data_IF_817753209137
#
_entry.id   IF_817753209137
#
_cell.length_a   1.000
_cell.length_b   1.000
_cell.length_c   1.000
_cell.angle_alpha   90.00
_cell.angle_beta   90.00
_cell.angle_gamma   90.00
#
_symmetry.space_group_name_H-M   'P 1'
#
loop_
_entity.id
_entity.type
_entity.pdbx_description
1 polymer ?
#
# COMPACT_ATOMS: atom_id res chain seq x y z
N UNK A 1 -13.05 48.53 -40.90
CA UNK A 1 -13.57 47.20 -41.34
C UNK A 1 -12.35 45.97 -41.61
N UNK A 2 -11.71 46.48 -41.99
CA UNK A 2 -10.43 45.49 -42.32
C UNK A 2 -9.25 44.93 -40.95
N UNK A 3 -9.28 46.36 -40.03
CA UNK A 3 -8.25 45.97 -38.89
C UNK A 3 -8.86 44.83 -37.39
N UNK A 4 -10.41 44.99 -37.74
CA UNK A 4 -11.29 44.17 -36.85
C UNK A 4 -10.59 42.48 -37.10
N UNK A 5 -11.02 42.08 -38.77
CA UNK A 5 -10.97 41.40 -38.84
C UNK A 5 -9.36 40.53 -38.76
N UNK A 6 -8.34 41.25 -38.46
CA UNK A 6 -7.45 40.61 -38.76
C UNK A 6 -6.87 40.40 -37.56
N UNK A 7 -7.66 41.16 -35.92
CA UNK A 7 -7.39 41.09 -34.86
C UNK A 7 -8.18 39.76 -34.07
N UNK A 8 -10.00 39.31 -34.69
CA UNK A 8 -10.17 37.85 -34.56
C UNK A 8 -9.67 37.13 -35.37
N UNK A 9 -8.66 37.00 -36.55
CA UNK A 9 -8.11 35.78 -37.11
C UNK A 9 -7.15 35.20 -36.05
N UNK A 10 -6.17 36.62 -36.03
CA UNK A 10 -5.22 35.66 -34.48
C UNK A 10 -5.65 35.82 -33.38
N UNK A 11 -6.77 35.70 -32.76
CA UNK A 11 -7.37 35.17 -31.32
C UNK A 11 -8.07 34.01 -32.26
N UNK A 12 -8.64 33.36 -32.70
CA UNK A 12 -9.03 32.07 -33.49
C UNK A 12 -7.40 31.52 -33.70
N UNK A 13 -6.73 32.20 -34.47
CA UNK A 13 -5.24 31.44 -34.59
C UNK A 13 -4.91 31.06 -33.47
N UNK A 14 -4.47 31.88 -31.85
CA UNK A 14 -4.29 31.51 -31.19
C UNK A 14 -4.70 30.55 -29.68
N UNK A 15 -5.80 30.18 -30.29
CA UNK A 15 -7.23 29.56 -29.37
C UNK A 15 -6.46 27.93 -29.75
N UNK A 16 -6.45 28.04 -31.36
CA UNK A 16 -6.14 26.52 -32.21
C UNK A 16 -4.52 26.02 -31.58
N UNK A 17 -3.56 27.26 -31.46
CA UNK A 17 -2.55 26.81 -30.95
C UNK A 17 -2.24 26.30 -29.25
N UNK A 18 -3.06 26.49 -28.47
CA UNK A 18 -3.49 26.25 -27.22
C UNK A 18 -4.09 24.69 -26.99
N UNK A 19 -5.28 24.21 -27.81
CA UNK A 19 -6.16 22.91 -28.33
C UNK A 19 -5.21 21.81 -28.83
N UNK A 20 -4.14 22.13 -29.68
CA UNK A 20 -3.33 21.22 -29.64
C UNK A 20 -1.88 20.76 -29.24
N UNK A 21 -1.25 21.61 -28.28
CA UNK A 21 -0.65 21.03 -27.26
C UNK A 21 -0.78 20.43 -26.52
N UNK A 22 -2.03 19.41 -26.05
CA UNK A 22 -2.30 18.47 -25.26
C UNK A 22 -2.19 16.62 -25.99
N UNK A 23 -2.55 16.70 -27.96
CA UNK A 23 -2.82 15.84 -28.02
C UNK A 23 -1.86 15.16 -28.66
N UNK A 24 -0.46 15.47 -28.57
CA UNK A 24 0.53 14.80 -28.78
C UNK A 24 0.88 13.39 -27.69
N UNK A 25 0.48 13.96 -26.31
CA UNK A 25 0.99 12.98 -25.49
C UNK A 25 0.19 11.86 -25.35
N UNK A 26 -0.87 11.71 -25.47
CA UNK A 26 -1.45 10.63 -25.75
C UNK A 26 -1.58 9.70 -27.01
N UNK A 27 -0.47 9.02 -27.21
CA UNK A 27 0.34 7.86 -28.38
C UNK A 27 -0.08 6.35 -28.07
N UNK A 28 -0.77 6.01 -28.78
CA UNK A 28 -0.76 4.57 -28.05
C UNK A 28 0.56 3.68 -28.17
N UNK A 29 1.74 3.94 -28.59
CA UNK A 29 3.26 3.62 -28.96
C UNK A 29 3.77 3.98 -27.63
N UNK A 30 3.22 5.45 -26.86
CA UNK A 30 4.08 5.63 -25.03
C UNK A 30 3.07 4.74 -24.79
N UNK A 31 1.96 4.75 -24.52
CA UNK A 31 1.01 3.60 -23.72
C UNK A 31 2.08 2.28 -23.71
N UNK A 32 2.30 1.86 -25.06
CA UNK A 32 2.49 0.40 -25.35
C UNK A 32 3.76 0.30 -24.27
N UNK A 33 4.97 0.92 -24.88
CA UNK A 33 6.41 0.82 -24.29
C UNK A 33 6.04 0.81 -22.99
N UNK A 34 5.33 1.88 -21.77
CA UNK A 34 5.21 1.04 -20.55
C UNK A 34 4.72 0.63 -20.15
N UNK A 35 3.54 0.09 -20.70
CA UNK A 35 2.92 -1.11 -20.59
C UNK A 35 3.64 -2.55 -20.66
N UNK A 36 4.09 -2.57 -21.38
CA UNK A 36 5.19 -3.29 -21.76
C UNK A 36 6.60 -3.75 -21.04
N UNK A 37 7.01 -2.27 -20.90
CA UNK A 37 7.49 -2.70 -19.39
C UNK A 37 7.35 -3.35 -18.05
N UNK A 38 6.53 -2.33 -17.72
CA UNK A 38 5.80 -3.09 -16.80
C UNK A 38 5.13 -4.36 -16.28
N UNK A 39 4.52 -4.85 -17.29
CA UNK A 39 4.18 -6.21 -17.93
C UNK A 39 4.68 -7.14 -18.44
N UNK A 40 6.34 -6.99 -18.15
CA UNK A 40 7.33 -7.92 -19.19
C UNK A 40 7.32 -9.68 -18.28
N UNK A 41 7.78 -9.80 -18.36
CA UNK A 41 8.37 -11.09 -17.75
C UNK A 41 9.28 -11.00 -17.19
N UNK A 42 9.97 -10.30 -17.58
CA UNK A 42 11.33 -9.47 -16.48
C UNK A 42 11.32 -9.06 -15.57
N UNK A 43 9.66 -8.61 -15.13
CA UNK A 43 9.13 -7.61 -14.14
C UNK A 43 8.68 -8.52 -13.27
N UNK A 44 8.03 -9.91 -13.96
CA UNK A 44 7.65 -11.28 -12.74
C UNK A 44 6.19 -10.72 -11.86
N UNK A 45 5.64 -10.00 -13.01
CA UNK A 45 4.52 -9.48 -11.90
C UNK A 45 4.81 -8.87 -10.74
N UNK A 46 5.64 -7.98 -10.61
CA UNK A 46 5.90 -6.94 -9.55
C UNK A 46 5.25 -6.83 -8.69
N UNK A 47 5.19 -8.13 -7.71
CA UNK A 47 5.09 -8.73 -6.41
C UNK A 47 5.76 -7.62 -5.36
N UNK A 48 5.46 -7.50 -4.39
CA UNK A 48 5.88 -6.44 -3.31
C UNK A 48 6.97 -8.20 -2.43
N UNK A 49 8.09 -7.54 -1.69
CA UNK A 49 9.19 -8.41 -1.29
C UNK A 49 9.73 -9.13 -2.21
N UNK A 50 9.57 -8.92 -3.69
CA UNK A 50 10.42 -8.85 -4.65
C UNK A 50 11.41 -8.12 -5.34
N UNK A 51 12.54 -8.21 -5.51
CA UNK A 51 13.33 -7.10 -6.28
C UNK A 51 12.74 -6.55 -7.46
N UNK A 52 11.72 -7.00 -8.05
CA UNK A 52 11.06 -6.54 -9.44
C UNK A 52 10.36 -5.03 -9.09
N UNK A 53 9.76 -5.05 -7.50
CA UNK A 53 8.82 -4.20 -7.21
C UNK A 53 9.81 -3.00 -7.31
N UNK A 54 10.85 -2.71 -6.59
CA UNK A 54 11.95 -1.57 -6.87
C UNK A 54 11.82 -0.90 -7.99
N UNK A 55 12.27 -1.92 -9.03
CA UNK A 55 12.83 -1.96 -10.45
C UNK A 55 11.60 -0.80 -11.40
N UNK A 56 10.37 -1.58 -10.54
CA UNK A 56 8.75 -0.64 -11.07
C UNK A 56 8.76 0.76 -10.70
N UNK A 57 9.35 0.95 -9.48
CA UNK A 57 9.45 2.18 -8.55
C UNK A 57 10.27 3.27 -9.03
N UNK A 58 11.69 2.32 -9.38
CA UNK A 58 12.73 3.41 -10.36
C UNK A 58 12.23 3.71 -11.29
N UNK A 59 11.38 3.30 -12.61
CA UNK A 59 11.31 3.08 -13.65
C UNK A 59 10.17 4.33 -13.60
N UNK A 60 9.11 4.37 -12.69
CA UNK A 60 8.00 5.34 -12.68
C UNK A 60 8.40 6.61 -12.40
N UNK A 61 9.63 6.60 -10.82
CA UNK A 61 10.08 8.01 -10.86
C UNK A 61 10.69 8.17 -11.69
N UNK A 62 11.21 7.74 -12.79
CA UNK A 62 12.49 8.27 -13.46
C UNK A 62 11.52 8.60 -14.88
N UNK A 63 9.95 8.22 -15.15
CA UNK A 63 9.31 8.76 -16.03
C UNK A 63 8.65 10.04 -15.57
N UNK A 64 8.33 10.29 -14.37
CA UNK A 64 7.78 11.62 -13.07
C UNK A 64 8.79 12.51 -13.52
N UNK A 65 10.16 11.84 -13.33
CA UNK A 65 11.36 13.05 -13.50
C UNK A 65 11.59 13.49 -14.77
N UNK A 66 11.16 12.23 -15.63
CA UNK A 66 11.24 12.72 -17.32
C UNK A 66 10.23 13.99 -17.24
N UNK A 67 8.84 13.59 -17.22
CA UNK A 67 7.67 14.57 -16.82
C UNK A 67 7.91 15.92 -16.68
N UNK A 68 9.00 16.24 -15.76
CA UNK A 68 9.35 17.39 -15.02
C UNK A 68 8.27 17.57 -13.86
N UNK A 69 7.87 16.97 -13.42
CA UNK A 69 7.23 17.17 -12.04
C UNK A 69 8.71 17.21 -10.80
N UNK A 70 8.01 17.76 -9.79
CA UNK A 70 8.39 18.00 -8.74
C UNK A 70 8.50 16.73 -7.92
N UNK A 71 9.41 16.07 -7.08
CA UNK A 71 9.09 15.13 -6.10
C UNK A 71 8.89 15.56 -4.53
N UNK A 72 8.02 14.98 -4.15
CA UNK A 72 7.67 15.64 -2.57
C UNK A 72 9.02 15.18 -1.65
N UNK A 73 8.58 15.77 -1.02
CA UNK A 73 9.96 15.87 0.37
C UNK A 73 11.67 15.60 -0.68
N UNK A 74 11.87 16.00 -1.58
CA UNK A 74 12.77 16.11 -2.18
C UNK A 74 13.37 14.30 -2.69
N UNK A 75 12.44 13.49 -2.57
CA UNK A 75 12.63 11.74 -3.31
C UNK A 75 11.32 11.83 -4.22
N UNK A 76 11.01 11.40 -5.13
CA UNK A 76 10.02 11.00 -5.84
C UNK A 76 9.24 9.21 -4.70
N UNK A 77 10.45 8.89 -4.30
CA UNK A 77 10.33 7.49 -3.76
C UNK A 77 9.51 7.85 -1.98
N UNK A 78 8.25 7.53 -1.81
CA UNK A 78 8.07 7.38 -0.12
C UNK A 78 8.28 6.62 0.39
N UNK A 79 9.01 6.26 0.86
CA UNK A 79 9.53 5.13 1.38
C UNK A 79 8.88 4.87 3.38
N UNK A 80 8.56 3.59 2.70
CA UNK A 80 7.88 2.32 4.39
C UNK A 80 7.90 1.61 4.52
N UNK A 81 8.60 0.45 5.61
CA UNK A 81 8.84 -0.35 5.84
C UNK A 81 7.78 -1.24 6.23
N UNK A 82 7.31 -2.20 5.61
CA UNK A 82 7.17 -3.54 5.68
C UNK A 82 7.17 -4.78 6.06
N UNK A 83 6.71 -5.32 6.84
CA UNK A 83 7.06 -6.55 7.44
C UNK A 83 5.53 -7.93 7.33
N UNK A 84 6.89 -9.02 7.54
CA UNK A 84 6.09 -10.22 7.35
C UNK A 84 6.19 -10.91 8.44
N UNK A 85 5.73 -11.36 9.78
CA UNK A 85 6.69 -12.05 10.22
C UNK A 85 5.82 -13.87 10.15
N UNK A 86 6.58 -14.48 10.04
CA UNK A 86 6.39 -16.02 9.93
C UNK A 86 6.39 -16.69 11.88
N UNK A 87 5.21 -17.62 11.82
CA UNK A 87 5.46 -17.30 13.07
C UNK A 87 6.19 -18.92 13.39
N UNK A 88 6.85 -19.10 14.83
CA UNK A 88 7.66 -20.23 14.93
C UNK A 88 6.98 -20.90 16.11
N UNK A 89 7.22 -20.25 17.29
CA UNK A 89 6.34 -21.08 18.58
C UNK A 89 5.33 -19.93 19.44
N UNK A 90 4.97 -20.24 20.18
CA UNK A 90 4.56 -19.42 21.51
C UNK A 90 3.65 -20.26 22.34
N UNK A 91 4.41 -19.45 23.90
CA UNK A 91 3.74 -19.96 24.97
C UNK A 91 2.99 -18.90 25.92
N UNK A 92 2.16 -19.43 26.55
CA UNK A 92 1.54 -18.13 27.41
C UNK A 92 0.86 -18.85 28.70
N UNK A 93 0.85 -17.98 29.83
CA UNK A 93 0.30 -18.49 30.78
C UNK A 93 -0.93 -17.60 31.40
N UNK A 94 -1.92 -18.09 31.77
CA UNK A 94 -3.15 -16.87 32.79
C UNK A 94 -3.41 -17.82 34.04
N UNK A 95 -3.34 -17.02 35.12
CA UNK A 95 -3.13 -16.95 36.61
C UNK A 95 -2.82 -18.35 36.97
N UNK A 96 -1.85 -18.58 36.36
CA UNK A 96 -0.71 -20.13 36.67
C UNK A 96 -1.30 -21.05 35.41
N UNK A 97 -2.04 -20.96 34.89
CA UNK A 97 -2.17 -22.42 34.33
C UNK A 97 -1.84 -22.06 32.65
N UNK A 98 -1.24 -22.92 31.73
CA UNK A 98 -0.78 -22.73 30.62
C UNK A 98 -1.46 -22.86 29.60
N UNK A 99 -1.75 -21.94 28.15
CA UNK A 99 -2.83 -22.20 27.40
C UNK A 99 -2.45 -22.98 26.18
N UNK A 100 -2.84 -23.51 25.57
CA UNK A 100 -2.19 -24.18 24.31
C UNK A 100 -1.90 -23.39 23.28
N UNK A 101 -0.85 -23.18 22.83
CA UNK A 101 -0.08 -22.89 21.76
C UNK A 101 -1.04 -22.52 20.90
N UNK A 102 -2.27 -22.82 19.98
CA UNK A 102 -3.03 -22.68 19.18
C UNK A 102 -4.38 -21.64 19.46
N UNK A 103 -4.32 -21.41 20.84
CA UNK A 103 -5.14 -20.61 21.66
C UNK A 103 -4.06 -19.17 21.38
N UNK A 104 -3.27 -18.79 20.84
CA UNK A 104 -2.21 -17.99 21.17
C UNK A 104 -2.23 -17.50 19.57
N UNK A 105 -2.04 -15.86 19.23
CA UNK A 105 -1.67 -15.57 18.12
C UNK A 105 -1.13 -13.97 18.53
N UNK A 106 0.30 -13.86 18.32
CA UNK A 106 0.52 -12.72 18.60
C UNK A 106 0.67 -11.85 17.24
N UNK A 107 1.00 -10.64 17.30
CA UNK A 107 0.95 -9.65 16.22
C UNK A 107 1.96 -8.74 16.68
N UNK A 108 3.22 -8.80 15.76
CA UNK A 108 4.19 -8.09 16.57
C UNK A 108 5.13 -8.26 15.11
N UNK A 109 6.13 -6.64 15.09
CA UNK A 109 7.39 -7.03 14.52
C UNK A 109 8.38 -7.59 15.43
N UNK A 110 8.27 -7.96 15.77
CA UNK A 110 9.81 -8.37 16.98
C UNK A 110 9.90 -9.80 17.02
N UNK A 111 11.10 -10.29 16.22
CA UNK A 111 11.39 -11.55 16.26
C UNK A 111 11.03 -12.90 17.61
N UNK A 112 11.58 -11.93 18.56
CA UNK A 112 11.31 -12.50 19.98
C UNK A 112 10.41 -11.78 20.91
N UNK A 113 9.38 -11.72 21.07
CA UNK A 113 8.16 -11.72 21.87
C UNK A 113 8.40 -12.20 23.31
N UNK A 114 8.06 -10.62 24.25
CA UNK A 114 7.85 -10.96 25.87
C UNK A 114 7.26 -10.31 26.23
N UNK A 115 5.90 -10.41 27.06
CA UNK A 115 5.13 -9.53 27.86
C UNK A 115 4.09 -10.32 28.69
N UNK A 116 4.00 -9.34 29.81
CA UNK A 116 3.56 -9.61 31.09
C UNK A 116 2.36 -8.91 31.78
N UNK A 117 1.89 -8.90 32.85
CA UNK A 117 1.00 -7.65 33.27
C UNK A 117 1.18 -6.88 33.54
N UNK A 118 3.10 -6.60 34.06
CA UNK A 118 3.55 -5.67 34.17
C UNK A 118 4.20 -4.52 32.79
N UNK A 119 3.85 -5.28 31.60
CA UNK A 119 4.66 -4.36 30.63
C UNK A 119 3.83 -3.66 29.97
N UNK A 120 2.27 -3.39 30.80
CA UNK A 120 1.40 -1.83 30.61
C UNK A 120 0.48 -2.27 29.28
N UNK A 121 0.10 -3.07 29.23
CA UNK A 121 -0.63 -3.61 27.98
C UNK A 121 -2.42 -3.15 27.81
N UNK A 122 -3.19 -2.66 27.52
CA UNK A 122 -4.36 -2.85 27.78
C UNK A 122 -5.41 -4.03 27.67
N UNK A 123 -6.37 -4.72 28.20
CA UNK A 123 -7.08 -5.69 28.55
C UNK A 123 -8.34 -5.59 28.08
N UNK A 124 -8.69 -6.38 27.06
CA UNK A 124 -9.94 -6.03 26.98
C UNK A 124 -10.13 -7.82 25.85
N UNK A 125 -11.79 -7.57 26.19
CA UNK A 125 -12.18 -8.90 25.76
C UNK A 125 -13.46 -8.99 24.67
N UNK A 126 -13.50 -9.76 23.68
CA UNK A 126 -14.00 -10.07 22.32
C UNK A 126 -14.91 -11.24 23.24
N UNK A 127 -16.35 -10.89 23.46
CA UNK A 127 -17.43 -11.75 24.29
C UNK A 127 -18.45 -12.45 22.63
N UNK A 128 -18.67 -13.31 23.10
CA UNK A 128 -19.82 -14.63 22.43
C UNK A 128 -20.44 -13.52 22.11
N UNK A 129 -20.74 -13.90 20.57
CA UNK A 129 -21.97 -12.75 19.82
C UNK A 129 -21.59 -11.79 18.77
N UNK A 130 -19.99 -11.45 18.98
CA UNK A 130 -19.52 -10.02 18.73
C UNK A 130 -18.82 -10.64 17.48
N UNK A 131 -19.16 -9.55 16.22
CA UNK A 131 -17.84 -10.14 14.97
C UNK A 131 -16.94 -9.86 15.38
N UNK A 132 -16.42 -10.94 15.05
CA UNK A 132 -14.98 -11.31 15.89
C UNK A 132 -13.53 -10.69 14.70
N UNK A 133 -14.12 -10.57 13.35
CA UNK A 133 -13.02 -10.13 12.42
C UNK A 133 -13.16 -8.60 12.58
N UNK A 134 -14.19 -7.88 12.79
CA UNK A 134 -14.86 -6.22 12.94
C UNK A 134 -13.67 -6.00 13.91
N UNK A 135 -13.90 -6.59 15.04
CA UNK A 135 -13.55 -6.24 16.82
C UNK A 135 -11.89 -6.55 16.64
N UNK A 136 -11.27 -7.98 16.28
CA UNK A 136 -10.17 -8.06 16.13
C UNK A 136 -9.49 -7.14 15.17
N UNK A 137 -10.12 -6.39 13.88
CA UNK A 137 -9.21 -5.92 13.13
C UNK A 137 -9.16 -3.99 13.53
N UNK A 138 -9.32 -3.61 14.75
CA UNK A 138 -9.58 -2.86 15.51
C UNK A 138 -8.38 -2.87 16.36
N UNK A 139 -8.48 -3.89 17.28
CA UNK A 139 -7.13 -4.03 18.07
C UNK A 139 -6.05 -3.95 17.14
N UNK A 140 -5.96 -4.54 16.16
CA UNK A 140 -4.50 -4.96 15.51
C UNK A 140 -3.93 -3.88 14.66
N UNK A 141 -4.97 -3.13 14.20
CA UNK A 141 -4.69 -1.95 14.06
C UNK A 141 -4.64 -0.67 14.73
N UNK A 142 -4.52 -0.73 15.99
CA UNK A 142 -4.65 -0.13 17.14
C UNK A 142 -3.27 0.87 17.55
N UNK A 143 -3.16 1.77 17.97
CA UNK A 143 -1.87 1.93 18.25
C UNK A 143 -1.08 2.44 20.04
N UNK A 144 -2.03 1.15 20.22
CA UNK A 144 -1.66 0.42 22.23
C UNK A 144 -1.51 -1.17 21.71
N UNK A 145 -0.69 -1.24 22.72
CA UNK A 145 -0.40 -2.92 23.23
C UNK A 145 -1.63 -3.48 24.00
N UNK A 146 -1.95 -4.32 23.39
CA UNK A 146 -3.53 -4.56 23.93
C UNK A 146 -3.21 -6.43 24.34
N UNK A 147 -4.17 -6.81 24.90
CA UNK A 147 -4.21 -8.04 25.30
C UNK A 147 -5.53 -8.34 24.92
N UNK A 148 -5.68 -9.02 24.09
CA UNK A 148 -7.28 -9.17 23.50
C UNK A 148 -7.44 -10.96 23.86
N UNK A 149 -8.42 -10.68 24.72
CA UNK A 149 -9.01 -12.38 25.21
C UNK A 149 -10.17 -12.62 24.40
N UNK A 150 -10.11 -13.61 23.97
CA UNK A 150 -11.32 -13.87 22.51
C UNK A 150 -12.24 -15.08 23.18
N UNK A 151 -13.34 -15.03 23.72
CA UNK A 151 -14.43 -15.93 23.89
C UNK A 151 -13.90 -17.53 23.31
N UNK A 152 -14.30 -18.27 24.19
CA UNK A 152 -13.83 -19.87 23.14
C UNK A 152 -14.89 -20.11 22.08
N UNK A 153 -16.27 -19.58 22.41
CA UNK A 153 -17.20 -19.73 21.43
C UNK A 153 -16.80 -19.59 19.86
N UNK A 154 -15.60 -18.51 19.61
CA UNK A 154 -15.00 -18.28 18.49
C UNK A 154 -13.80 -19.80 18.00
N UNK A 155 -13.54 -20.91 19.29
CA UNK A 155 -12.44 -21.45 18.78
C UNK A 155 -12.22 -21.72 17.45
N UNK A 156 -13.29 -22.40 16.69
CA UNK A 156 -13.45 -22.80 14.98
C UNK A 156 -12.80 -21.75 14.47
N UNK A 157 -13.25 -20.67 14.48
CA UNK A 157 -12.55 -19.33 13.95
C UNK A 157 -11.40 -18.56 14.09
N UNK A 158 -11.04 -18.81 15.19
CA UNK A 158 -9.87 -18.11 16.14
C UNK A 158 -8.92 -18.08 15.04
N UNK A 159 -8.29 -19.25 14.83
CA UNK A 159 -7.25 -19.48 13.79
C UNK A 159 -6.96 -18.30 12.68
N UNK A 160 -8.14 -17.93 11.90
CA UNK A 160 -8.04 -16.98 11.03
C UNK A 160 -7.87 -15.83 11.60
N UNK A 161 -7.59 -15.29 12.42
CA UNK A 161 -6.83 -14.01 12.76
C UNK A 161 -5.69 -14.04 12.61
N UNK A 162 -4.55 -15.16 12.36
CA UNK A 162 -3.22 -15.55 12.37
C UNK A 162 -3.04 -14.43 10.97
N UNK A 163 -4.44 -14.56 9.92
CA UNK A 163 -3.97 -13.58 8.77
C UNK A 163 -3.86 -12.10 8.72
N UNK A 164 -4.29 -11.23 10.14
CA UNK A 164 -4.02 -10.26 10.54
C UNK A 164 -2.36 -9.61 10.45
N UNK A 165 -1.17 -10.69 10.69
CA UNK A 165 -0.27 -10.47 10.78
C UNK A 165 0.75 -11.08 9.42
N UNK A 166 -0.39 -11.54 8.42
CA UNK A 166 0.79 -12.10 7.49
C UNK A 166 1.33 -11.01 6.67
N UNK A 167 0.87 -9.85 6.40
CA UNK A 167 1.90 -8.39 6.24
C UNK A 167 1.05 -7.30 6.80
N UNK A 168 2.15 -6.41 7.57
CA UNK A 168 1.96 -4.98 7.74
C UNK A 168 2.86 -4.07 8.20
N UNK A 169 2.89 -3.11 8.49
CA UNK A 169 3.71 -2.21 8.40
C UNK A 169 4.27 -2.28 10.11
N UNK A 170 5.64 -1.66 10.02
CA UNK A 170 6.65 -1.82 11.11
C UNK A 170 6.23 -0.80 12.06
N UNK A 171 5.49 -1.63 13.19
CA UNK A 171 5.17 -0.62 14.15
C UNK A 171 5.74 -1.09 15.49
N UNK A 172 6.14 -0.75 16.58
CA UNK A 172 6.60 -0.65 18.11
C UNK A 172 4.95 -1.31 18.91
N UNK A 173 4.21 -1.20 18.12
CA UNK A 173 2.77 -1.60 19.19
C UNK A 173 2.61 -3.00 18.77
N UNK A 174 2.10 -3.92 19.61
CA UNK A 174 2.04 -5.28 19.86
C UNK A 174 0.51 -5.71 20.02
N UNK A 175 -0.27 -7.01 19.88
CA UNK A 175 -1.36 -7.34 19.86
C UNK A 175 -1.12 -9.10 20.37
N UNK A 176 -2.02 -9.08 21.40
CA UNK A 176 -1.95 -10.65 22.05
C UNK A 176 -3.36 -11.24 21.90
N UNK A 177 -3.62 -11.67 20.64
CA UNK A 177 -4.77 -12.98 21.40
C UNK A 177 -4.85 -14.10 21.52
N UNK A 178 -5.69 -14.37 22.34
CA UNK A 178 -5.92 -15.48 23.70
C UNK A 178 -7.20 -15.74 23.49
N UNK A 179 -7.24 -17.07 23.25
CA UNK A 179 -9.07 -17.99 23.48
C UNK A 179 -8.85 -18.30 24.71
N UNK A 180 -9.82 -17.45 25.60
CA UNK A 180 -10.10 -17.96 26.62
C UNK A 180 -11.54 -17.52 27.00
N UNK A 181 -11.77 -18.30 28.95
CA UNK A 181 -13.20 -17.24 28.69
C UNK A 181 -13.18 -16.07 29.57
N UNK A 182 -11.95 -15.79 30.49
CA UNK A 182 -12.47 -14.50 31.42
C UNK A 182 -10.64 -14.15 31.07
N UNK A 183 -11.06 -12.60 31.42
CA UNK A 183 -9.56 -11.90 31.43
C UNK A 183 -9.03 -12.37 32.86
N UNK A 184 -7.40 -12.58 32.55
CA UNK A 184 -6.58 -13.18 33.32
C UNK A 184 -5.82 -12.13 34.61
N UNK A 185 -6.09 -12.04 35.78
CA UNK A 185 -5.26 -11.60 36.47
C UNK A 185 -3.72 -11.67 36.60
N UNK A 186 -3.36 -12.53 36.16
CA UNK A 186 -1.97 -12.52 36.33
C UNK A 186 -2.09 -13.22 34.55
N UNK A 187 -0.76 -12.59 34.11
CA UNK A 187 -0.48 -13.38 32.76
C UNK A 187 0.97 -13.02 32.01
N UNK A 188 1.38 -14.29 31.27
CA UNK A 188 2.60 -13.80 30.29
C UNK A 188 2.57 -14.90 29.26
N UNK A 189 2.93 -13.48 28.22
CA UNK A 189 2.96 -14.28 26.62
C UNK A 189 4.65 -14.15 26.35
N UNK A 190 4.94 -15.43 25.77
CA UNK A 190 6.09 -15.42 25.05
C UNK A 190 6.31 -15.89 23.43
N UNK A 191 7.18 -15.40 22.52
CA UNK A 191 6.36 -15.87 20.94
C UNK A 191 7.78 -15.35 20.33
N UNK A 192 8.16 -16.26 19.38
CA UNK A 192 8.80 -16.25 18.82
C UNK A 192 8.49 -16.52 16.95
N UNK A 193 9.09 -15.21 16.45
CA UNK A 193 8.85 -15.33 14.72
C UNK A 193 10.19 -15.16 13.96
N UNK A 194 10.34 -15.58 13.00
CA UNK A 194 11.16 -15.59 11.60
C UNK A 194 10.69 -14.10 10.77
N UNK A 195 11.34 -12.88 11.43
CA UNK A 195 11.01 -11.53 10.76
C UNK A 195 11.69 -11.59 9.27
N UNK A 196 10.93 -11.07 8.19
CA UNK A 196 10.91 -10.76 6.54
C UNK A 196 10.59 -8.99 6.78
N UNK A 197 11.90 -7.97 6.70
CA UNK A 197 11.28 -6.98 6.68
C UNK A 197 11.46 -6.52 5.30
N UNK A 198 10.99 -5.46 4.48
CA UNK A 198 11.33 -4.97 3.14
C UNK A 198 11.39 -3.45 3.40
N UNK A 199 11.67 -2.42 2.58
CA UNK A 199 11.44 -1.23 2.59
C UNK A 199 10.45 -1.22 1.33
N UNK A 200 9.19 -0.36 0.89
CA UNK A 200 8.32 -0.25 0.19
C UNK A 200 8.52 1.37 -0.32
N UNK A 201 8.00 1.40 -1.75
CA UNK A 201 7.94 2.84 -1.83
C UNK A 201 6.91 3.27 -2.76
N UNK A 202 5.79 4.12 -2.33
CA UNK A 202 5.05 4.81 -2.73
C UNK A 202 5.58 5.83 -4.17
N UNK A 203 5.53 6.20 -5.47
CA UNK A 203 6.17 6.92 -6.07
C UNK A 203 4.96 8.05 -5.88
N UNK A 204 5.82 8.69 -5.77
CA UNK A 204 4.40 10.39 -5.92
C UNK A 204 5.30 11.09 -6.29
N UNK A 205 4.35 12.77 -7.39
CA UNK A 205 5.22 13.22 -7.90
C UNK A 205 4.17 14.05 -7.74
N UNK A 206 4.35 16.15 -7.94
CA UNK A 206 3.72 16.96 -8.22
C UNK A 206 3.86 18.04 -9.53
N UNK A 207 2.33 18.36 -9.76
CA UNK A 207 2.64 19.59 -10.67
C UNK A 207 2.30 20.86 -9.81
N UNK A 208 2.81 21.59 -9.27
CA UNK A 208 2.15 22.89 -8.34
C UNK A 208 1.57 24.03 -9.02
N UNK A 209 0.39 23.95 -8.53
CA UNK A 209 -0.73 24.81 -8.72
C UNK A 209 -0.07 26.43 -8.98
N UNK A 210 -0.90 27.37 -9.82
CA UNK A 210 -0.36 28.63 -10.06
C UNK A 210 -1.09 29.49 -9.07
N UNK A 211 -2.53 29.45 -8.54
CA UNK A 211 -3.73 30.26 -7.87
C UNK A 211 -3.95 29.53 -6.63
N UNK A 212 -4.42 28.37 -6.79
CA UNK A 212 -4.63 27.58 -5.99
C UNK A 212 -3.74 25.96 -5.08
N UNK A 213 -2.75 26.76 -4.64
CA UNK A 213 -1.92 25.64 -4.58
C UNK A 213 -1.73 24.66 -3.27
N UNK A 214 -2.83 25.10 -2.50
CA UNK A 214 -3.40 24.61 -1.64
C UNK A 214 -4.52 23.49 -1.22
N UNK A 215 -5.20 23.40 -2.70
CA UNK A 215 -6.06 22.79 -3.29
C UNK A 215 -5.43 21.39 -4.02
N UNK A 216 -5.58 20.28 -3.89
CA UNK A 216 -5.17 19.02 -4.48
C UNK A 216 -5.93 18.29 -5.32
N UNK A 217 -5.55 17.72 -6.56
CA UNK A 217 -6.40 16.97 -7.60
C UNK A 217 -4.93 15.92 -7.38
N UNK A 218 -5.58 14.58 -7.34
CA UNK A 218 -4.75 13.26 -6.98
C UNK A 218 -5.08 12.55 -8.32
N UNK A 219 -4.13 12.19 -9.09
CA UNK A 219 -4.43 10.75 -9.68
C UNK A 219 -3.34 9.80 -9.45
N UNK A 220 -3.94 8.59 -9.24
CA UNK A 220 -3.59 7.01 -8.57
C UNK A 220 -3.60 6.01 -9.38
N UNK A 221 -2.65 4.92 -9.41
CA UNK A 221 -2.82 3.53 -9.39
C UNK A 221 -1.82 2.97 -9.05
N UNK A 222 -2.16 1.71 -8.80
CA UNK A 222 -1.32 0.80 -8.35
C UNK A 222 -0.12 -0.02 -9.24
N UNK A 223 1.20 -0.10 -8.89
CA UNK A 223 1.80 -0.55 -9.86
C UNK A 223 2.53 -2.15 -9.33
N UNK A 224 2.06 -2.67 -8.45
CA UNK A 224 2.31 -3.74 -7.70
C UNK A 224 1.43 -4.94 -8.08
N UNK A 225 1.69 -6.14 -8.19
CA UNK A 225 0.98 -7.42 -8.42
C UNK A 225 1.03 -8.43 -8.01
N UNK A 226 0.69 -9.40 -8.08
CA UNK A 226 0.24 -11.10 -7.46
C UNK A 226 1.71 -11.60 -7.95
N UNK A 227 2.86 -11.26 -8.99
CA UNK A 227 3.87 -12.20 -8.56
C UNK A 227 3.53 -13.82 -9.94
N UNK A 228 4.60 -14.03 -9.08
CA UNK A 228 4.61 -16.09 -10.08
C UNK A 228 3.79 -16.55 -9.10
N UNK A 229 2.94 -17.53 -9.70
CA UNK A 229 1.89 -18.81 -9.01
C UNK A 229 1.61 -19.55 -9.61
N UNK A 230 0.55 -19.78 -9.22
CA UNK A 230 0.27 -21.26 -10.04
C UNK A 230 -0.05 -21.01 -11.99
N UNK A 231 1.17 -21.91 -12.53
CA UNK A 231 0.69 -22.20 -13.84
C UNK A 231 -0.96 -22.19 -14.59
N UNK A 232 -1.30 -21.00 -15.86
CA UNK A 232 -2.65 -20.80 -15.85
C UNK A 232 -1.91 -21.24 -17.48
N UNK A 233 -2.15 -21.89 -18.50
CA UNK A 233 -2.18 -22.82 -20.09
C UNK A 233 -0.70 -22.66 -19.90
N UNK A 234 -0.23 -22.93 -19.18
CA UNK A 234 1.56 -23.45 -19.00
C UNK A 234 2.16 -21.97 -18.56
N UNK A 235 1.35 -21.25 -18.15
CA UNK A 235 2.37 -19.82 -17.75
C UNK A 235 1.87 -19.09 -16.08
N UNK A 236 3.06 -19.30 -15.67
CA UNK A 236 2.93 -18.98 -14.57
C UNK A 236 2.95 -17.40 -13.86
N UNK A 237 3.40 -16.50 -14.90
CA UNK A 237 3.70 -15.53 -14.53
C UNK A 237 2.14 -14.13 -14.84
N UNK A 238 1.95 -13.75 -13.35
CA UNK A 238 0.60 -13.28 -13.51
C UNK A 238 1.57 -11.62 -14.21
N UNK A 239 1.54 -11.23 -14.82
CA UNK A 239 2.03 -10.05 -15.65
C UNK A 239 1.30 -8.28 -15.34
N UNK A 240 -0.01 -8.90 -14.81
CA UNK A 240 -0.65 -7.79 -14.65
C UNK A 240 -0.55 -6.10 -15.80
N UNK A 241 -0.80 -6.38 -16.98
CA UNK A 241 -0.99 -5.58 -17.77
C UNK A 241 -2.09 -4.84 -17.75
N UNK A 242 -3.47 -5.54 -17.48
CA UNK A 242 -4.43 -4.56 -17.38
C UNK A 242 -4.83 -4.09 -15.51
N UNK A 243 -4.17 -5.02 -14.87
CA UNK A 243 -4.37 -5.04 -13.18
C UNK A 243 -2.91 -4.92 -12.66
N UNK A 244 -2.03 -3.65 -12.03
CA UNK A 244 -2.94 -1.99 -12.97
C UNK A 244 -1.27 -1.63 -13.53
N UNK A 245 -0.69 -2.46 -14.53
CA UNK A 245 0.16 -1.83 -15.47
C UNK A 245 -0.56 -0.79 -16.28
N UNK A 246 -1.90 -0.77 -16.77
CA UNK A 246 -2.54 0.11 -17.43
C UNK A 246 -3.20 1.04 -16.69
N UNK A 247 -3.28 1.18 -15.88
CA UNK A 247 -4.26 2.54 -14.40
C UNK A 247 -2.50 3.27 -14.36
N UNK A 248 -1.57 2.95 -14.00
CA UNK A 248 0.03 3.28 -13.54
C UNK A 248 0.47 4.06 -15.05
N UNK A 249 0.73 3.38 -15.97
CA UNK A 249 0.11 4.12 -17.62
C UNK A 249 -0.37 5.35 -17.55
N UNK A 250 -1.84 5.57 -17.33
CA UNK A 250 -2.41 6.52 -17.07
C UNK A 250 -2.02 8.01 -16.53
N UNK A 251 -1.56 7.04 -15.13
CA UNK A 251 -0.86 8.53 -14.16
C UNK A 251 0.15 8.72 -15.03
N UNK A 252 0.94 8.34 -15.36
CA UNK A 252 2.36 8.53 -16.27
C UNK A 252 2.36 9.37 -17.14
N UNK A 253 1.20 9.24 -18.10
CA UNK A 253 0.49 10.02 -19.24
C UNK A 253 0.14 10.99 -18.62
N UNK A 254 -1.07 10.82 -17.83
CA UNK A 254 -2.16 12.19 -17.33
C UNK A 254 -0.78 13.32 -16.94
N UNK A 255 0.51 12.90 -16.30
CA UNK A 255 1.72 13.58 -15.55
C UNK A 255 2.15 14.51 -17.05
N UNK A 256 2.76 13.72 -17.90
CA UNK A 256 3.08 14.30 -19.24
C UNK A 256 1.70 15.27 -19.90
N UNK A 257 0.83 14.62 -20.03
CA UNK A 257 0.07 15.71 -20.21
C UNK A 257 -0.27 17.22 -19.71
N UNK A 258 -0.89 17.24 -18.39
CA UNK A 258 -0.53 18.66 -17.47
C UNK A 258 0.26 19.50 -17.39
N UNK A 259 1.92 18.43 -17.46
CA UNK A 259 3.16 19.38 -17.66
C UNK A 259 2.78 20.36 -18.48
N UNK A 260 2.65 19.18 -19.87
CA UNK A 260 2.64 20.44 -21.02
C UNK A 260 1.61 21.30 -21.23
N UNK A 261 0.63 20.89 -20.50
CA UNK A 261 -0.92 21.85 -20.78
C UNK A 261 -0.33 23.34 -19.72
N UNK A 262 0.48 23.14 -18.83
CA UNK A 262 0.74 23.83 -17.78
C UNK A 262 -0.04 25.24 -17.40
N UNK A 263 -1.13 24.52 -17.19
CA UNK A 263 -2.01 25.46 -16.99
C UNK A 263 -3.11 25.13 -15.96
N UNK A 264 -2.72 24.49 -14.63
CA UNK A 264 -3.60 23.93 -13.43
C UNK A 264 -3.51 24.78 -12.77
N UNK A 265 -4.62 24.95 -11.82
CA UNK A 265 -5.06 26.18 -11.20
C UNK A 265 -4.72 25.50 -9.43
N UNK A 266 -4.91 24.27 -8.90
CA UNK A 266 -4.53 23.49 -8.53
C UNK A 266 -3.69 22.39 -8.88
N UNK A 267 -2.73 22.34 -7.52
CA UNK A 267 -1.54 21.69 -6.89
C UNK A 267 -2.40 20.14 -7.87
N UNK A 268 -1.74 19.46 -8.81
CA UNK A 268 -1.86 17.90 -9.04
C UNK A 268 -0.72 17.12 -8.91
N UNK A 269 -1.42 16.08 -7.72
CA UNK A 269 -0.45 14.77 -7.56
C UNK A 269 -1.11 13.57 -7.81
N UNK A 270 0.63 12.83 -8.68
CA UNK A 270 0.44 11.78 -9.31
C UNK A 270 0.70 10.72 -8.68
N UNK A 271 0.52 9.77 -8.20
CA UNK A 271 0.68 8.56 -7.13
C UNK A 271 0.64 7.08 -7.97
N UNK A 272 1.87 6.36 -7.84
CA UNK A 272 2.13 5.53 -7.97
C UNK A 272 1.63 4.76 -6.86
N UNK A 273 1.01 3.83 -6.08
CA UNK A 273 0.99 3.05 -5.30
C UNK A 273 1.84 1.85 -4.82
N UNK A 274 1.92 1.61 -4.00
CA UNK A 274 2.72 -0.13 -3.86
C UNK A 274 1.48 -1.03 -2.74
N UNK A 275 1.92 -2.39 -3.00
CA UNK A 275 1.42 -3.37 -1.55
C UNK A 275 -0.15 -3.25 -1.88
N UNK A 276 -1.07 -2.99 -3.12
CA UNK A 276 -2.44 -2.74 -3.13
C UNK A 276 -2.98 -4.40 -3.26
N UNK A 277 -2.48 -5.13 -3.48
CA UNK A 277 -2.68 -6.54 -3.30
C UNK A 277 -2.23 -7.05 -2.13
N UNK A 278 -1.97 -6.75 -1.33
CA UNK A 278 -1.77 -7.19 0.01
C UNK A 278 -2.41 -6.51 0.97
N UNK A 279 -3.42 -5.65 0.48
CA UNK A 279 -4.07 -5.25 1.34
C UNK A 279 -4.08 -3.28 1.38
N UNK A 280 -3.79 -3.00 0.10
CA UNK A 280 -3.89 -1.46 0.20
C UNK A 280 -2.76 -0.75 1.09
N UNK A 281 -1.98 -0.92 1.16
CA UNK A 281 -0.91 -0.81 2.23
C UNK A 281 -0.46 0.67 1.72
N UNK A 282 0.37 0.65 0.05
CA UNK A 282 0.61 2.58 0.01
C UNK A 282 -0.05 3.09 -0.03
N UNK A 283 -1.61 2.58 -0.21
CA UNK A 283 -2.65 3.98 -0.06
C UNK A 283 -3.21 4.65 1.65
N UNK A 284 -2.59 3.29 2.43
CA UNK A 284 -2.92 3.64 3.56
C UNK A 284 -1.74 4.83 4.13
N UNK A 285 -0.61 4.54 3.98
CA UNK A 285 0.38 5.18 4.23
C UNK A 285 0.32 6.95 3.92
#
# INVERSE_FOLDING_TARGET
>A
MKKLMLTGLLMAAGSFLWAQKGENVFQVKEADRIIQFLASDEMRGRKVFSPEIDKAADFIAAEFKAAGLQPMNNSFRQEFTMVRPKFISATATFDGTAIDQKSIIVITCAAQFKADQGAGYDKVMISAGANLQTEARKYARGNKNTLVVVDKSFANSFGNLARLKSTMFKTNTNTVFVLADALPSQWSVEAVHEINEQKMANVVGMLPGKSKKDEYVIFSGHYDHIGVGRAVEGDSIYNGANDDAAGTTGVIMLAQYFKQLNNNERTIVFAAFTAEESGGFGAQY
#
